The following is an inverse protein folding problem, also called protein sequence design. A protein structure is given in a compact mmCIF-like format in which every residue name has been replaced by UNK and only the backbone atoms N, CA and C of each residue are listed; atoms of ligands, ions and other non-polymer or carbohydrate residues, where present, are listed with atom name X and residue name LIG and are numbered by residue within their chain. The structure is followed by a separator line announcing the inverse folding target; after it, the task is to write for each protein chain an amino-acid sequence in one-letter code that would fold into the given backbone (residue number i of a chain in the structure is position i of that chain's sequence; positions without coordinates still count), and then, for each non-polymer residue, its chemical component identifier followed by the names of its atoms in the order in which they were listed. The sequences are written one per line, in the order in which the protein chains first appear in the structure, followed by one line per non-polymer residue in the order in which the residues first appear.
data_IF_092374820758
#
_entry.id   IF_092374820758
#
_cell.length_a   1.000
_cell.length_b   1.000
_cell.length_c   1.000
_cell.angle_alpha   90.00
_cell.angle_beta   90.00
_cell.angle_gamma   90.00
#
_symmetry.space_group_name_H-M   'P 1'
#
loop_
_entity.id
_entity.type
_entity.pdbx_description
1 polymer ?
#
# COMPACT_ATOMS: atom_id res chain seq x y z
N UNK A 1 36.02 -29.32 3.86
CA UNK A 1 36.43 -28.42 2.74
C UNK A 1 35.50 -28.07 1.94
N UNK A 2 33.94 -27.60 1.92
CA UNK A 2 33.30 -27.26 1.38
C UNK A 2 32.26 -25.92 1.84
N UNK A 3 32.68 -25.74 3.11
CA UNK A 3 31.59 -24.79 3.64
C UNK A 3 31.60 -22.82 3.07
N UNK A 4 32.57 -23.10 2.40
CA UNK A 4 33.33 -21.57 1.77
C UNK A 4 32.40 -21.54 0.93
N UNK A 5 32.05 -22.84 -0.09
CA UNK A 5 31.99 -22.42 -1.14
C UNK A 5 30.18 -22.31 -0.88
N UNK A 6 29.32 -23.07 -0.23
CA UNK A 6 28.16 -22.84 0.56
C UNK A 6 27.92 -21.58 0.74
N UNK A 7 28.87 -21.27 1.22
CA UNK A 7 28.47 -19.55 2.29
C UNK A 7 28.76 -18.27 1.12
N UNK A 8 29.60 -18.81 0.24
CA UNK A 8 29.67 -17.48 -1.39
C UNK A 8 28.26 -17.81 -2.15
N UNK A 9 28.05 -19.55 -2.36
CA UNK A 9 26.73 -19.38 -3.60
C UNK A 9 25.86 -18.75 -2.53
N UNK A 10 25.17 -19.20 -1.09
CA UNK A 10 24.07 -18.11 -0.66
C UNK A 10 24.67 -16.92 -0.05
N UNK A 11 25.93 -16.68 -0.23
CA UNK A 11 25.47 -14.72 -0.43
C UNK A 11 25.39 -13.74 -1.37
N UNK A 12 25.68 -14.67 -2.86
CA UNK A 12 25.41 -14.77 -4.27
C UNK A 12 23.74 -14.77 -4.31
N UNK A 13 23.14 -15.55 -4.25
CA UNK A 13 21.60 -15.61 -4.15
C UNK A 13 21.46 -14.57 -2.38
N UNK A 14 21.62 -14.18 -1.80
CA UNK A 14 20.69 -13.83 -1.46
C UNK A 14 21.15 -11.80 -1.29
N UNK A 15 21.57 -11.85 -2.08
CA UNK A 15 22.11 -10.60 -2.91
C UNK A 15 21.07 -10.05 -4.14
N UNK A 16 20.98 -11.22 -4.99
CA UNK A 16 20.29 -11.17 -5.88
C UNK A 16 19.00 -11.50 -5.59
N UNK A 17 18.65 -11.77 -4.39
CA UNK A 17 16.56 -11.51 -3.87
C UNK A 17 16.75 -10.63 -3.36
N UNK A 18 17.77 -9.92 -2.16
CA UNK A 18 17.24 -8.78 -1.95
C UNK A 18 17.34 -7.42 -2.92
N UNK A 19 18.00 -7.41 -4.12
CA UNK A 19 18.17 -6.61 -5.44
C UNK A 19 17.18 -6.85 -6.68
N UNK A 20 16.48 -7.92 -6.10
CA UNK A 20 15.67 -8.82 -7.45
C UNK A 20 14.02 -7.78 -7.44
N UNK A 21 14.08 -6.89 -8.26
CA UNK A 21 12.69 -6.19 -8.84
C UNK A 21 12.40 -6.92 -9.91
N UNK A 22 11.29 -8.21 -9.74
CA UNK A 22 10.15 -8.48 -10.22
C UNK A 22 10.09 -7.45 -11.59
N UNK A 23 9.82 -8.24 -13.03
CA UNK A 23 9.47 -7.55 -13.96
C UNK A 23 7.93 -7.04 -14.03
N UNK A 24 7.41 -6.23 -13.69
CA UNK A 24 5.72 -6.14 -13.62
C UNK A 24 4.97 -5.92 -15.10
N UNK A 25 4.21 -6.94 -15.52
CA UNK A 25 3.99 -6.59 -16.76
C UNK A 25 2.62 -5.85 -16.73
N UNK A 26 2.65 -4.81 -16.98
CA UNK A 26 1.85 -3.33 -17.58
C UNK A 26 0.80 -3.93 -18.09
N UNK A 27 0.95 -4.45 -19.23
CA UNK A 27 -0.15 -4.92 -19.73
C UNK A 27 -1.19 -5.69 -19.55
N UNK A 28 -0.64 -6.19 -18.91
CA UNK A 28 -1.55 -7.66 -17.97
C UNK A 28 -2.56 -6.67 -17.10
N UNK A 29 -1.65 -6.04 -16.06
CA UNK A 29 -2.67 -5.47 -15.00
C UNK A 29 -3.54 -4.31 -16.10
N UNK A 30 -3.10 -3.75 -16.69
CA UNK A 30 -3.95 -2.67 -17.19
C UNK A 30 -5.48 -3.36 -18.13
N UNK A 31 -5.57 -4.45 -18.22
CA UNK A 31 -6.32 -5.47 -18.96
C UNK A 31 -7.52 -6.04 -17.59
N UNK A 32 -6.35 -6.68 -16.39
CA UNK A 32 -7.36 -6.47 -15.09
C UNK A 32 -8.12 -5.82 -14.23
N UNK A 33 -7.28 -4.24 -14.70
CA UNK A 33 -7.71 -3.25 -14.11
C UNK A 33 -9.38 -2.63 -15.29
N UNK A 34 -8.97 -2.57 -15.96
CA UNK A 34 -9.96 -2.02 -17.25
C UNK A 34 -11.28 -3.03 -17.33
N UNK A 35 -10.74 -4.08 -17.18
CA UNK A 35 -12.08 -5.17 -16.90
C UNK A 35 -12.42 -5.62 -15.52
N UNK A 36 -12.77 -5.35 -14.90
CA UNK A 36 -13.47 -6.01 -13.43
C UNK A 36 -13.60 -7.06 -13.91
N UNK A 37 -13.43 -8.55 -13.15
CA UNK A 37 -14.06 -9.28 -13.69
C UNK A 37 -15.61 -9.74 -13.19
N UNK A 38 -16.11 -9.33 -14.09
CA UNK A 38 -17.78 -9.34 -13.75
C UNK A 38 -18.16 -10.70 -13.19
N UNK A 39 -18.09 -10.76 -11.55
CA UNK A 39 -18.58 -11.73 -11.24
C UNK A 39 -17.73 -12.34 -10.00
N UNK A 40 -16.65 -10.84 -9.71
CA UNK A 40 -15.71 -11.52 -8.22
C UNK A 40 -16.81 -11.41 -7.28
N UNK A 41 -16.69 -12.63 -6.49
CA UNK A 41 -17.41 -12.07 -5.64
C UNK A 41 -17.23 -11.09 -4.47
N UNK A 42 -18.41 -10.26 -4.05
CA UNK A 42 -17.88 -9.28 -3.28
C UNK A 42 -17.74 -9.75 -1.74
N UNK A 43 -16.43 -9.28 -1.16
CA UNK A 43 -16.55 -10.12 -0.05
C UNK A 43 -16.78 -9.50 0.77
N UNK A 44 -17.64 -9.94 1.70
CA UNK A 44 -18.85 -9.20 2.56
C UNK A 44 -17.68 -8.65 3.51
N UNK A 45 -16.39 -9.06 3.96
CA UNK A 45 -15.82 -8.11 4.57
C UNK A 45 -15.04 -6.74 3.93
N UNK A 46 -15.04 -6.57 2.86
CA UNK A 46 -14.90 -5.27 2.31
C UNK A 46 -16.07 -4.42 2.80
N UNK A 47 -17.25 -4.94 2.52
CA UNK A 47 -18.16 -3.95 2.83
C UNK A 47 -18.13 -3.39 4.28
N UNK A 48 -17.90 -4.85 5.26
CA UNK A 48 -17.51 -3.73 6.78
C UNK A 48 -16.36 -3.39 6.86
N UNK A 49 -15.71 -2.89 6.39
CA UNK A 49 -14.25 -2.34 6.36
C UNK A 49 -14.46 -1.24 5.57
N UNK A 50 -15.59 -0.92 4.64
CA UNK A 50 -15.76 0.51 3.80
C UNK A 50 -16.92 1.03 5.11
N UNK A 51 -17.67 0.49 5.60
CA UNK A 51 -18.70 0.90 6.75
C UNK A 51 -18.07 1.64 7.62
N UNK A 52 -16.49 0.80 8.46
CA UNK A 52 -15.94 0.90 9.16
C UNK A 52 -14.78 2.63 8.96
N UNK A 53 -14.58 2.66 7.78
CA UNK A 53 -13.45 3.58 7.33
C UNK A 53 -14.23 4.40 6.17
N UNK A 54 -15.09 4.78 6.50
CA UNK A 54 -15.55 5.61 5.45
C UNK A 54 -14.77 6.50 4.24
N UNK A 55 -14.26 7.03 4.67
CA UNK A 55 -12.99 7.73 4.31
C UNK A 55 -12.30 7.14 2.64
N UNK A 56 -12.05 5.68 3.29
CA UNK A 56 -11.45 5.09 1.81
C UNK A 56 -12.99 4.14 0.69
N UNK A 57 -13.96 4.77 1.27
CA UNK A 57 -15.41 4.38 0.56
C UNK A 57 -14.91 5.44 -0.64
N UNK A 58 -15.62 5.04 -1.51
CA UNK A 58 -15.76 5.99 -3.07
C UNK A 58 -16.64 6.71 -3.16
N UNK A 59 -17.78 6.90 -2.02
CA UNK A 59 -18.56 7.78 -2.27
C UNK A 59 -18.20 8.62 -1.15
N UNK A 60 -17.38 8.88 -0.37
CA UNK A 60 -16.90 9.74 0.49
C UNK A 60 -15.74 10.46 -0.09
N UNK A 61 -15.44 10.01 -1.07
CA UNK A 61 -14.15 10.92 -2.21
C UNK A 61 -15.21 11.82 -3.09
N UNK A 62 -15.33 13.37 -2.52
CA UNK A 62 -15.81 14.15 -3.23
C UNK A 62 -14.22 15.14 -3.73
N UNK A 63 -14.28 15.26 -4.71
CA UNK A 63 -12.93 15.68 -5.61
C UNK A 63 -12.96 17.35 -5.11
N UNK A 64 -13.62 17.72 -4.10
CA UNK A 64 -13.70 19.34 -3.83
C UNK A 64 -14.04 19.68 -2.09
N UNK A 65 -14.25 18.45 -1.05
CA UNK A 65 -14.43 19.14 0.16
C UNK A 65 -13.40 18.23 0.80
N UNK A 66 -12.21 18.45 0.59
CA UNK A 66 -11.10 18.80 1.89
C UNK A 66 -11.39 19.96 2.63
N UNK A 67 -12.22 19.86 3.62
CA UNK A 67 -12.73 20.56 4.61
C UNK A 67 -11.18 20.40 5.76
N UNK A 68 -10.47 20.77 5.53
CA UNK A 68 -8.93 21.48 5.88
C UNK A 68 -9.73 21.79 7.37
N UNK A 69 -10.15 21.10 8.66
CA UNK A 69 -10.63 21.31 9.81
C UNK A 69 -8.97 21.83 10.54
N UNK A 70 -9.12 23.57 10.53
CA UNK A 70 -7.86 24.26 10.73
C UNK A 70 -7.91 23.29 12.76
N UNK A 71 -7.64 22.87 13.24
CA UNK A 71 -7.41 22.14 14.07
C UNK A 71 -6.28 23.21 14.85
N UNK A 72 -6.32 24.06 15.29
CA UNK A 72 -5.87 25.47 15.98
C UNK A 72 -4.42 24.50 16.71
N UNK A 73 -3.60 24.45 16.28
CA UNK A 73 -2.19 24.62 16.96
C UNK A 73 -1.99 25.79 17.56
N UNK A 74 -2.68 25.92 18.92
CA UNK A 74 -2.35 26.54 19.90
C UNK A 74 -0.71 26.54 20.40
N UNK A 75 0.43 27.18 19.99
CA UNK A 75 2.08 26.88 20.66
C UNK A 75 1.32 27.50 22.13
N UNK A 76 1.26 26.73 22.88
CA UNK A 76 1.81 27.07 24.67
C UNK A 76 2.60 27.78 24.80
N UNK A 77 2.46 29.08 24.95
CA UNK A 77 3.63 30.28 25.06
C UNK A 77 3.96 30.04 26.64
N UNK A 78 4.13 28.90 27.32
CA UNK A 78 4.38 28.67 28.89
C UNK A 78 5.23 27.93 29.27
N UNK A 79 6.00 27.72 27.96
CA UNK A 79 7.29 26.50 28.33
C UNK A 79 8.58 27.36 28.14
N UNK A 80 9.06 28.00 29.41
CA UNK A 80 10.62 27.81 29.55
C UNK A 80 11.82 28.63 28.96
N UNK A 81 12.76 29.47 29.17
CA UNK A 81 13.30 29.62 30.50
C UNK A 81 13.84 30.88 31.14
#
# INVERSE_FOLDING_TARGET
MGRGRQKAKHTKVARELKYFSPDTNYNALERELTHPVTGAPVDPKLEEDLEKWPEFSASSYSPGTSEITDDEYEPDQNKTA
#
